data_IF_886451954219
#
_entry.id   IF_886451954219
#
_cell.length_a   1.000
_cell.length_b   1.000
_cell.length_c   1.000
_cell.angle_alpha   90.00
_cell.angle_beta   90.00
_cell.angle_gamma   90.00
#
_symmetry.space_group_name_H-M   'P 1'
#
loop_
_entity.id
_entity.type
_entity.pdbx_description
1 polymer ?
#
# COMPACT_ATOMS: atom_id res chain seq x y z
N UNK A 1 9.88 3.71 -24.61
CA UNK A 1 9.95 2.25 -23.97
C UNK A 1 8.52 1.36 -24.19
N UNK A 2 9.10 1.07 -25.13
CA UNK A 2 7.32 -0.53 -25.08
C UNK A 2 7.64 -1.25 -23.79
N UNK A 3 5.93 -1.49 -23.56
CA UNK A 3 5.86 -2.44 -22.51
C UNK A 3 6.10 -3.76 -22.36
N UNK A 4 7.20 -4.33 -23.21
CA UNK A 4 7.69 -5.77 -23.56
C UNK A 4 9.39 -5.72 -23.20
N UNK A 5 9.58 -4.30 -23.63
CA UNK A 5 11.08 -4.15 -22.89
C UNK A 5 10.66 -4.12 -21.50
N UNK A 6 10.30 -3.25 -20.48
CA UNK A 6 10.22 -3.47 -18.85
C UNK A 6 10.16 -3.97 -18.31
N UNK A 7 9.04 -5.50 -18.83
CA UNK A 7 8.89 -6.67 -18.42
C UNK A 7 9.93 -7.59 -18.35
N UNK A 8 10.59 -7.90 -19.70
CA UNK A 8 11.91 -8.31 -19.81
C UNK A 8 13.02 -7.89 -19.10
N UNK A 9 13.38 -6.88 -18.79
CA UNK A 9 14.29 -6.17 -17.88
C UNK A 9 13.79 -6.79 -16.38
N UNK A 10 12.43 -6.32 -16.10
CA UNK A 10 11.89 -7.08 -14.52
C UNK A 10 12.28 -8.11 -14.40
N UNK A 11 12.01 -9.28 -15.10
CA UNK A 11 12.50 -10.75 -15.18
C UNK A 11 13.89 -10.63 -15.10
N UNK A 12 15.16 -10.00 -15.81
CA UNK A 12 16.63 -10.25 -15.57
C UNK A 12 17.06 -9.67 -14.70
N UNK A 13 16.02 -8.48 -13.64
CA UNK A 13 16.53 -8.05 -12.26
C UNK A 13 16.02 -9.24 -10.92
N UNK A 14 15.42 -9.69 -11.59
CA UNK A 14 14.69 -11.21 -10.50
C UNK A 14 15.64 -12.43 -10.48
N UNK A 15 16.33 -12.27 -11.72
CA UNK A 15 17.22 -13.41 -11.94
C UNK A 15 18.82 -13.31 -11.33
N UNK A 16 18.84 -11.78 -11.42
CA UNK A 16 20.41 -11.14 -10.70
C UNK A 16 20.39 -11.59 -9.41
N UNK A 17 18.98 -11.20 -9.03
CA UNK A 17 19.26 -11.11 -7.29
C UNK A 17 19.16 -12.88 -6.91
N UNK A 18 18.47 -13.43 -7.41
CA UNK A 18 18.47 -15.11 -7.40
C UNK A 18 19.89 -15.71 -7.06
N UNK A 19 20.56 -15.43 -8.24
CA UNK A 19 21.81 -15.56 -8.50
C UNK A 19 22.57 -15.12 -7.58
N UNK A 20 22.39 -14.00 -7.17
CA UNK A 20 23.46 -13.00 -5.88
C UNK A 20 23.40 -13.86 -4.83
N UNK A 21 21.78 -14.07 -4.09
CA UNK A 21 21.73 -14.90 -2.55
C UNK A 21 22.01 -16.33 -3.20
N UNK A 22 22.03 -16.81 -4.11
CA UNK A 22 23.10 -18.16 -4.17
C UNK A 22 24.56 -18.31 -3.94
N UNK A 23 25.18 -17.12 -4.52
CA UNK A 23 26.19 -16.66 -4.84
C UNK A 23 27.20 -16.62 -3.40
N UNK A 24 26.05 -15.76 -2.28
CA UNK A 24 26.56 -15.12 -1.29
C UNK A 24 26.31 -16.54 -0.36
N UNK A 25 25.78 -17.49 -0.73
CA UNK A 25 25.25 -19.07 0.09
C UNK A 25 26.22 -20.15 0.11
N UNK A 26 26.89 -19.63 -0.96
CA UNK A 26 28.57 -19.88 -1.96
C UNK A 26 28.04 -21.49 -2.48
N UNK A 27 26.69 -21.72 -2.86
CA UNK A 27 26.19 -22.89 -3.10
C UNK A 27 26.31 -22.68 -5.22
N UNK A 28 26.20 -23.64 -5.33
CA UNK A 28 26.17 -24.40 -7.08
C UNK A 28 24.62 -24.01 -7.59
N UNK A 29 24.45 -24.21 -8.66
CA UNK A 29 22.71 -24.65 -9.06
C UNK A 29 22.30 -25.79 -8.92
N UNK A 30 22.84 -26.52 -8.93
CA UNK A 30 22.96 -28.25 -8.52
C UNK A 30 22.60 -28.68 -7.22
N UNK A 31 23.57 -27.82 -5.94
CA UNK A 31 23.29 -28.25 -4.98
C UNK A 31 22.32 -27.09 -4.29
N UNK A 32 21.96 -25.96 -4.72
CA UNK A 32 20.40 -25.04 -4.27
C UNK A 32 19.43 -25.83 -4.54
N UNK A 33 19.67 -26.33 -6.19
CA UNK A 33 18.33 -27.40 -6.55
C UNK A 33 17.96 -28.71 -5.25
N UNK A 34 19.58 -28.97 -5.02
CA UNK A 34 18.60 -30.34 -4.16
C UNK A 34 18.51 -29.59 -3.00
N UNK A 35 18.80 -28.88 -2.36
CA UNK A 35 18.59 -28.17 -0.98
C UNK A 35 16.71 -27.61 -1.58
N UNK A 36 16.56 -27.42 -1.96
CA UNK A 36 15.06 -26.75 -2.50
C UNK A 36 14.07 -27.64 -2.70
N UNK A 37 14.82 -29.17 -3.44
CA UNK A 37 13.81 -30.38 -3.93
C UNK A 37 13.44 -29.78 -5.15
N UNK A 38 14.05 -28.90 -5.42
CA UNK A 38 13.86 -28.60 -7.34
C UNK A 38 14.77 -29.11 -8.39
N UNK A 39 14.50 -28.87 -9.70
CA UNK A 39 15.16 -29.29 -10.92
C UNK A 39 16.80 -28.15 -10.51
N UNK A 40 17.53 -28.66 -11.49
CA UNK A 40 18.82 -27.40 -11.38
C UNK A 40 18.37 -26.77 -12.79
N UNK A 41 17.41 -27.36 -13.63
CA UNK A 41 17.26 -27.09 -14.96
C UNK A 41 15.83 -25.30 -14.43
N UNK A 42 15.31 -25.70 -13.16
CA UNK A 42 14.65 -24.81 -13.05
C UNK A 42 15.19 -23.08 -12.25
N UNK A 43 16.09 -23.91 -11.29
CA UNK A 43 16.98 -22.73 -10.77
C UNK A 43 17.78 -21.61 -11.84
N UNK A 44 17.71 -22.63 -12.81
CA UNK A 44 18.84 -22.15 -14.32
C UNK A 44 17.92 -20.88 -15.06
N UNK A 45 16.92 -21.44 -15.31
CA UNK A 45 15.59 -20.84 -16.06
C UNK A 45 15.36 -19.44 -15.28
N UNK A 46 15.25 -19.84 -13.95
CA UNK A 46 14.97 -18.70 -13.09
C UNK A 46 15.54 -17.27 -12.85
N UNK A 47 17.08 -17.61 -12.94
CA UNK A 47 18.50 -16.69 -12.89
C UNK A 47 18.64 -16.20 -14.47
N UNK A 48 18.17 -17.05 -15.57
CA UNK A 48 17.80 -16.28 -16.73
C UNK A 48 16.54 -15.32 -16.83
N UNK A 49 15.33 -15.28 -15.95
CA UNK A 49 14.43 -14.97 -16.63
C UNK A 49 13.25 -15.35 -17.05
N UNK A 50 13.28 -16.40 -17.43
CA UNK A 50 12.60 -17.10 -18.21
C UNK A 50 11.04 -17.06 -18.47
N UNK A 51 9.86 -17.43 -18.75
CA UNK A 51 8.53 -16.67 -18.87
C UNK A 51 8.27 -18.23 -18.05
N UNK A 52 7.28 -18.82 -16.85
CA UNK A 52 6.58 -20.31 -17.20
C UNK A 52 7.15 -20.48 -15.47
N UNK A 53 8.03 -20.10 -14.74
CA UNK A 53 8.05 -20.45 -13.09
C UNK A 53 6.91 -20.76 -12.35
N UNK A 54 6.35 -20.92 -11.49
CA UNK A 54 5.50 -21.84 -10.82
C UNK A 54 5.85 -20.74 -9.32
N UNK A 55 5.28 -20.53 -8.66
CA UNK A 55 5.39 -19.97 -7.44
C UNK A 55 5.99 -20.97 -6.45
N UNK A 56 5.75 -21.98 -6.76
CA UNK A 56 6.01 -23.05 -5.60
C UNK A 56 7.74 -23.32 -5.47
N UNK A 57 8.27 -23.54 -6.56
CA UNK A 57 9.70 -23.45 -6.51
C UNK A 57 10.50 -22.39 -5.89
N UNK A 58 9.84 -21.38 -6.11
CA UNK A 58 10.67 -19.99 -5.63
C UNK A 58 10.53 -19.82 -4.22
N UNK A 59 9.16 -20.71 -3.55
CA UNK A 59 8.93 -20.39 -2.29
C UNK A 59 10.09 -21.90 -1.23
N UNK A 60 10.51 -22.41 -1.87
CA UNK A 60 11.21 -23.71 -1.33
C UNK A 60 12.47 -23.36 -1.78
N UNK A 61 13.06 -22.36 -2.67
CA UNK A 61 14.61 -21.50 -3.03
C UNK A 61 14.78 -20.30 -1.88
N UNK A 62 13.35 -19.93 -1.61
CA UNK A 62 13.26 -18.77 -0.28
C UNK A 62 13.55 -19.30 1.12
N UNK A 63 13.38 -20.89 0.96
CA UNK A 63 14.04 -21.47 2.41
C UNK A 63 15.03 -22.09 2.43
N UNK A 64 15.69 -22.64 1.32
CA UNK A 64 16.73 -23.02 1.32
C UNK A 64 17.98 -21.74 1.36
N UNK A 65 18.05 -20.91 0.75
CA UNK A 65 18.65 -19.69 0.81
C UNK A 65 18.34 -18.42 2.33
N UNK A 66 17.27 -19.36 3.16
CA UNK A 66 17.20 -18.31 3.97
C UNK A 66 16.59 -16.90 3.76
N UNK A 67 16.36 -16.31 2.68
CA UNK A 67 15.65 -15.45 2.12
C UNK A 67 14.66 -14.92 2.94
N UNK A 68 13.69 -15.64 3.74
CA UNK A 68 12.83 -14.90 5.08
C UNK A 68 12.04 -14.18 4.19
N UNK A 69 11.45 -14.65 2.60
CA UNK A 69 10.68 -14.23 1.75
C UNK A 69 11.23 -13.17 0.28
N UNK A 70 12.11 -12.87 0.39
CA UNK A 70 12.56 -11.57 0.15
C UNK A 70 12.27 -12.52 -1.59
N UNK A 71 12.93 -13.47 -1.65
CA UNK A 71 12.70 -14.12 -3.44
C UNK A 71 11.24 -14.55 -3.96
N UNK A 72 10.31 -14.51 -2.92
CA UNK A 72 8.72 -14.49 -3.16
C UNK A 72 8.30 -13.84 -3.33
N UNK A 73 8.64 -12.74 -3.26
CA UNK A 73 8.28 -11.59 -3.13
C UNK A 73 8.84 -10.24 -4.12
N UNK A 74 10.18 -10.89 -4.50
CA UNK A 74 10.46 -10.52 -5.72
C UNK A 74 9.66 -10.95 -7.06
N UNK A 75 9.56 -12.19 -6.55
CA UNK A 75 9.16 -13.24 -8.14
C UNK A 75 7.22 -12.76 -8.02
N UNK A 76 6.93 -13.05 -7.26
CA UNK A 76 5.47 -12.11 -7.34
C UNK A 76 5.68 -10.60 -7.47
N UNK A 77 6.27 -10.05 -7.72
CA UNK A 77 6.14 -8.36 -8.10
C UNK A 77 6.65 -8.73 -9.74
N UNK A 78 7.14 -9.49 -9.72
CA UNK A 78 7.75 -10.05 -11.45
C UNK A 78 6.36 -10.71 -12.03
N UNK A 79 6.24 -11.97 -11.95
CA UNK A 79 5.42 -12.71 -12.27
C UNK A 79 4.28 -13.33 -11.68
N UNK A 80 3.70 -12.88 -11.04
CA UNK A 80 2.03 -13.56 -10.62
C UNK A 80 1.43 -12.34 -10.79
N UNK A 81 1.71 -11.33 -11.31
CA UNK A 81 0.42 -10.22 -11.63
C UNK A 81 0.17 -9.37 -10.41
N UNK A 82 0.45 -10.12 -9.62
CA UNK A 82 -0.32 -9.61 -7.76
C UNK A 82 1.14 -8.69 -7.24
N UNK A 83 1.61 -7.95 -7.83
CA UNK A 83 2.94 -7.14 -7.10
C UNK A 83 2.71 -6.56 -5.75
N UNK A 84 1.91 -7.04 -4.84
CA UNK A 84 1.12 -6.43 -3.48
C UNK A 84 1.81 -6.13 -2.91
N UNK A 85 2.87 -7.27 -2.35
CA UNK A 85 3.00 -7.68 -1.00
C UNK A 85 4.65 -7.00 -0.71
N UNK A 86 5.68 -6.78 -1.46
CA UNK A 86 6.73 -6.34 -1.18
C UNK A 86 6.63 -4.96 -0.90
N UNK A 87 6.11 -3.95 -1.52
CA UNK A 87 6.23 -2.61 -0.93
C UNK A 87 4.77 -2.28 0.29
N UNK A 88 4.39 -3.00 0.56
CA UNK A 88 3.21 -3.44 1.18
C UNK A 88 3.82 -3.71 2.64
N UNK A 89 4.87 -4.26 2.86
CA UNK A 89 5.94 -4.83 3.88
C UNK A 89 6.82 -3.32 4.37
N UNK A 90 6.82 -2.94 3.27
CA UNK A 90 8.15 -1.96 3.77
C UNK A 90 7.60 -0.50 4.22
N UNK A 91 6.36 -0.09 3.53
CA UNK A 91 5.49 0.92 4.22
C UNK A 91 5.06 0.30 5.45
N UNK A 92 4.15 -0.47 5.53
CA UNK A 92 3.66 -1.17 6.81
C UNK A 92 4.74 -0.97 8.32
N UNK A 93 5.93 -2.04 7.82
CA UNK A 93 7.00 -1.90 8.67
C UNK A 93 7.50 -0.23 9.24
N UNK A 94 7.49 0.61 8.21
CA UNK A 94 7.40 2.05 8.41
C UNK A 94 6.68 2.74 9.20
N UNK A 95 5.32 2.35 8.88
CA UNK A 95 3.82 3.25 9.57
C UNK A 95 4.25 2.66 11.37
N UNK A 96 4.24 0.78 11.07
CA UNK A 96 4.96 0.63 12.38
C UNK A 96 5.55 1.27 13.31
N UNK A 97 6.88 1.77 12.70
CA UNK A 97 7.74 2.53 13.67
C UNK A 97 7.01 4.15 13.46
N UNK A 98 6.21 4.52 12.64
CA UNK A 98 6.08 6.06 12.66
C UNK A 98 6.05 6.88 13.61
N UNK A 99 6.53 8.12 13.92
CA UNK A 99 6.29 8.90 14.67
C UNK A 99 5.01 9.63 14.43
N UNK A 100 4.88 10.18 12.86
CA UNK A 100 3.81 10.86 12.28
C UNK A 100 3.62 10.23 10.87
N UNK A 101 2.17 10.10 10.35
CA UNK A 101 1.43 9.89 9.01
C UNK A 101 1.00 11.20 8.65
N UNK A 102 1.34 11.97 7.35
CA UNK A 102 0.62 12.62 6.91
C UNK A 102 -0.07 12.07 5.53
N UNK A 103 -1.22 11.70 5.92
CA UNK A 103 -1.65 11.14 4.44
C UNK A 103 -2.74 12.41 3.67
N UNK A 104 -2.69 12.69 2.14
CA UNK A 104 -3.61 13.23 1.08
C UNK A 104 -4.25 12.01 0.25
N UNK A 105 -5.39 11.70 0.62
CA UNK A 105 -6.44 10.91 0.06
C UNK A 105 -7.28 11.52 -1.07
N UNK A 106 -6.51 10.62 -2.26
CA UNK A 106 -8.37 11.84 -3.28
C UNK A 106 -8.77 10.30 -4.16
N UNK A 107 -8.48 9.09 -4.10
CA UNK A 107 -9.21 8.23 -4.77
C UNK A 107 -9.64 7.39 -3.63
N UNK A 108 -9.78 6.92 -2.34
CA UNK A 108 -10.07 6.28 -1.63
C UNK A 108 -10.19 6.67 -0.27
N UNK A 109 -10.80 6.32 0.84
CA UNK A 109 -10.93 6.44 2.06
C UNK A 109 -9.85 5.89 2.64
N UNK A 110 -8.19 6.00 3.17
CA UNK A 110 -6.95 5.28 3.58
C UNK A 110 -7.40 4.43 4.56
N UNK A 111 -6.32 3.44 4.15
CA UNK A 111 -6.86 1.99 5.26
C UNK A 111 -6.68 2.08 6.20
N UNK A 112 -6.01 2.95 7.13
CA UNK A 112 -6.17 2.82 8.61
C UNK A 112 -7.32 3.45 9.13
N UNK A 113 -8.24 3.93 7.90
CA UNK A 113 -9.98 4.51 8.50
C UNK A 113 -10.51 3.79 7.72
N UNK A 114 -10.63 2.46 7.53
CA UNK A 114 -11.87 1.92 6.32
C UNK A 114 -11.99 1.06 7.65
N UNK A 115 -13.56 0.87 7.11
CA UNK A 115 -14.68 -0.34 8.05
C UNK A 115 -14.41 -1.62 6.62
N UNK A 116 -14.80 -2.66 7.28
CA UNK A 116 -14.71 -4.36 6.94
C UNK A 116 -15.67 -3.94 5.69
N UNK A 117 -16.86 -3.80 5.50
CA UNK A 117 -17.25 -3.73 4.42
C UNK A 117 -16.90 -2.56 3.47
N UNK A 118 -16.48 -1.58 3.82
CA UNK A 118 -15.84 -0.85 2.73
C UNK A 118 -14.54 -1.46 1.89
N UNK A 119 -13.74 -2.39 3.36
CA UNK A 119 -12.88 -3.18 2.40
C UNK A 119 -13.03 -4.08 1.76
N UNK A 120 -14.69 -4.74 1.54
CA UNK A 120 -15.08 -6.28 1.16
C UNK A 120 -15.31 -5.18 -0.64
N UNK A 121 -15.94 -4.28 -0.05
CA UNK A 121 -16.85 -3.33 -1.39
C UNK A 121 -15.48 -3.04 -2.71
N UNK A 122 -14.53 -2.60 -1.80
CA UNK A 122 -13.42 -2.21 -2.71
C UNK A 122 -12.33 -3.39 -3.41
N UNK A 123 -12.33 -4.40 -2.17
CA UNK A 123 -11.88 -5.69 -2.95
C UNK A 123 -12.44 -6.25 -4.12
N UNK A 124 -13.63 -6.43 -4.13
CA UNK A 124 -14.63 -7.09 -5.13
C UNK A 124 -14.53 -6.61 -6.47
N UNK A 125 -14.58 -5.31 -6.14
CA UNK A 125 -14.71 -4.40 -7.91
C UNK A 125 -13.21 -4.17 -8.11
N UNK A 126 -11.88 -4.17 -7.16
CA UNK A 126 -10.67 -4.63 -8.23
C UNK A 126 -10.24 -5.78 -8.64
N UNK A 127 -11.09 -6.56 -7.71
CA UNK A 127 -10.85 -7.91 -8.19
C UNK A 127 -11.89 -8.92 -8.26
N UNK A 128 -12.95 -8.75 -9.42
CA UNK A 128 -14.07 -9.55 -9.82
C UNK A 128 -14.18 -10.96 -9.51
N UNK A 129 -12.93 -11.87 -9.51
CA UNK A 129 -12.62 -13.34 -9.51
C UNK A 129 -12.01 -13.64 -8.42
N UNK A 130 -12.04 -12.64 -7.13
CA UNK A 130 -11.74 -13.26 -5.84
C UNK A 130 -12.68 -13.90 -5.20
N UNK A 131 -12.05 -15.02 -4.71
CA UNK A 131 -12.91 -15.64 -3.58
C UNK A 131 -13.35 -15.05 -2.43
N UNK A 132 -14.72 -15.68 -1.80
CA UNK A 132 -14.78 -14.98 -0.95
C UNK A 132 -13.33 -15.22 0.53
N UNK A 133 -13.26 -15.98 0.63
CA UNK A 133 -12.03 -16.44 1.51
C UNK A 133 -10.70 -15.27 1.02
N UNK A 134 -10.43 -14.99 0.29
CA UNK A 134 -9.42 -14.44 -0.46
C UNK A 134 -9.82 -12.75 0.28
N UNK A 135 -10.60 -12.29 -0.07
CA UNK A 135 -11.09 -11.35 0.40
C UNK A 135 -11.49 -10.92 1.97
N UNK A 136 -11.72 -11.82 2.58
CA UNK A 136 -11.50 -12.11 4.10
C UNK A 136 -9.86 -12.40 4.51
N UNK A 137 -8.55 -12.82 3.88
CA UNK A 137 -7.42 -12.73 3.82
C UNK A 137 -7.61 -11.02 3.93
N UNK A 138 -7.55 -10.16 2.97
CA UNK A 138 -7.51 -8.56 2.63
C UNK A 138 -7.89 -8.25 3.60
N UNK A 139 -9.45 -8.25 4.08
CA UNK A 139 -10.02 -8.03 5.97
C UNK A 139 -8.99 -7.82 6.39
N UNK A 140 -8.77 -9.05 7.20
CA UNK A 140 -7.89 -9.53 8.30
C UNK A 140 -6.83 -9.09 8.51
N UNK A 141 -6.20 -8.61 6.93
CA UNK A 141 -4.95 -8.37 7.03
C UNK A 141 -4.74 -6.30 7.39
N UNK A 142 -5.73 -6.00 6.66
CA UNK A 142 -6.41 -4.96 6.58
C UNK A 142 -6.54 -3.94 8.26
N UNK A 143 -7.40 -5.04 9.43
CA UNK A 143 -7.63 -4.75 10.25
C UNK A 143 -6.86 -5.14 11.22
N UNK A 144 -5.60 -6.06 10.99
CA UNK A 144 -4.19 -6.04 11.64
C UNK A 144 -3.55 -5.09 11.61
N UNK A 145 -3.41 -4.10 10.44
CA UNK A 145 -2.74 -2.66 10.44
C UNK A 145 -3.04 -1.59 11.12
N UNK A 146 -5.23 -2.02 11.38
CA UNK A 146 -5.09 -0.55 12.22
C UNK A 146 -5.12 -0.76 13.42
N UNK A 147 -4.85 -1.87 13.92
CA UNK A 147 -3.96 -1.69 15.44
C UNK A 147 -3.03 -0.57 15.97
N UNK A 148 -2.58 0.11 15.04
CA UNK A 148 -1.54 1.06 15.34
C UNK A 148 -2.04 2.18 15.71
N UNK A 149 -2.88 1.97 15.53
CA UNK A 149 -4.34 3.46 16.40
C UNK A 149 -4.48 3.14 17.58
N UNK A 150 -4.59 1.70 17.93
CA UNK A 150 -4.74 1.50 19.63
C UNK A 150 -3.34 0.75 20.56
N UNK A 151 -2.37 1.71 19.74
CA UNK A 151 -1.00 1.09 21.24
C UNK A 151 -0.86 2.71 21.68
N UNK A 152 0.08 1.94 23.21
CA UNK A 152 -0.25 3.20 23.87
C UNK A 152 0.39 4.35 23.44
N UNK A 153 1.75 4.26 22.44
CA UNK A 153 1.56 5.34 21.93
C UNK A 153 1.89 5.67 20.49
N UNK A 154 0.68 5.92 20.15
CA UNK A 154 0.11 5.90 18.81
C UNK A 154 1.02 7.32 17.89
N UNK A 155 0.80 6.90 16.69
CA UNK A 155 1.65 8.05 15.60
C UNK A 155 0.62 9.21 15.39
N UNK A 156 1.00 10.51 15.27
CA UNK A 156 0.49 11.86 15.19
C UNK A 156 -0.20 11.02 13.63
N UNK A 157 -1.31 11.88 13.24
CA UNK A 157 -2.25 10.85 12.29
C UNK A 157 -2.59 12.67 11.76
N UNK A 158 -2.36 13.02 10.33
CA UNK A 158 -3.12 14.29 9.71
C UNK A 158 -3.50 13.54 8.44
N UNK A 159 -4.42 13.10 8.35
CA UNK A 159 -5.51 12.92 6.88
C UNK A 159 -5.96 14.40 6.40
N UNK A 160 -5.74 14.29 5.20
CA UNK A 160 -6.41 15.59 3.92
C UNK A 160 -7.50 14.61 3.25
N UNK A 161 -8.49 14.71 3.49
CA UNK A 161 -9.32 13.49 2.64
C UNK A 161 -10.13 15.01 1.45
N UNK A 162 -9.60 14.03 0.40
CA UNK A 162 -10.41 14.98 -0.68
C UNK A 162 -12.17 14.84 -0.73
N UNK A 163 -12.57 15.48 -1.13
CA UNK A 163 -14.30 15.58 -0.73
C UNK A 163 -15.16 14.42 -1.52
N UNK A 164 -13.95 14.19 -2.57
CA UNK A 164 -14.92 13.39 -3.77
C UNK A 164 -14.71 12.12 -3.22
N UNK A 165 -13.91 11.65 -2.09
CA UNK A 165 -13.57 10.24 -1.77
C UNK A 165 -14.76 10.32 -1.06
N UNK A 166 -15.89 10.58 -0.20
CA UNK A 166 -16.72 11.06 0.47
C UNK A 166 -18.08 10.65 -0.36
N UNK A 167 -18.16 11.06 -1.46
CA UNK A 167 -19.24 11.21 -2.63
C UNK A 167 -19.32 10.13 -3.54
N UNK A 168 -18.41 8.90 -3.65
CA UNK A 168 -18.41 7.73 -4.35
C UNK A 168 -19.90 7.56 -3.56
N UNK A 169 -20.00 6.63 -4.92
CA UNK A 169 -21.74 5.60 -4.40
C UNK A 169 -20.72 4.13 -4.88
N UNK A 170 -21.00 3.40 -3.94
CA UNK A 170 -21.26 2.17 -3.96
C UNK A 170 -22.81 1.55 -4.21
N UNK A 171 -22.41 0.26 -4.78
CA UNK A 171 -24.03 -0.87 -4.82
C UNK A 171 -25.30 -0.55 -3.53
N UNK A 172 -24.36 -0.84 -2.47
CA UNK A 172 -25.26 -0.69 -1.33
C UNK A 172 -24.94 0.59 -0.88
N UNK A 173 -25.70 1.98 -0.83
CA UNK A 173 -25.19 2.76 0.07
C UNK A 173 -24.97 3.06 1.53
N UNK A 174 -24.95 1.98 2.50
CA UNK A 174 -24.75 1.78 3.74
C UNK A 174 -23.67 1.55 4.59
N UNK A 175 -22.93 1.39 3.01
CA UNK A 175 -21.25 0.93 2.69
C UNK A 175 -20.52 2.33 3.14
N UNK A 176 -20.92 3.29 2.34
CA UNK A 176 -20.49 4.67 2.55
C UNK A 176 -20.82 5.09 3.94
N UNK A 177 -22.17 5.24 4.20
CA UNK A 177 -22.84 5.93 5.44
C UNK A 177 -22.23 5.34 6.77
N UNK A 178 -21.98 3.72 6.64
CA UNK A 178 -21.13 3.31 7.66
C UNK A 178 -19.50 3.72 7.88
N UNK A 179 -19.05 3.90 6.68
CA UNK A 179 -17.54 4.39 6.60
C UNK A 179 -17.60 6.13 7.26
N UNK A 180 -18.59 6.51 6.60
CA UNK A 180 -18.50 8.00 7.07
C UNK A 180 -18.98 8.31 8.89
N UNK A 181 -19.56 7.67 9.23
CA UNK A 181 -19.49 7.55 10.72
C UNK A 181 -18.43 7.08 11.25
N UNK A 182 -18.05 5.95 11.01
CA UNK A 182 -16.66 5.38 11.20
C UNK A 182 -15.22 7.02 10.99
N UNK A 183 -15.45 7.47 9.96
CA UNK A 183 -14.35 8.59 10.07
C UNK A 183 -14.77 9.80 11.27
N UNK A 184 -16.07 9.97 11.32
CA UNK A 184 -16.57 11.05 12.51
C UNK A 184 -16.18 10.34 13.67
N UNK A 185 -16.82 9.16 14.06
CA UNK A 185 -15.62 8.70 15.29
C UNK A 185 -14.26 8.76 15.24
N UNK A 186 -13.86 7.85 14.49
CA UNK A 186 -11.80 8.00 14.39
C UNK A 186 -11.41 9.77 14.74
N UNK A 187 -12.38 10.62 13.59
CA UNK A 187 -11.63 12.26 14.39
C UNK A 187 -11.63 12.50 15.53
N UNK A 188 -12.93 12.46 16.18
CA UNK A 188 -12.30 12.54 18.06
C UNK A 188 -11.05 12.00 18.65
N UNK A 189 -10.73 11.24 17.91
CA UNK A 189 -9.42 10.47 18.63
C UNK A 189 -8.05 11.43 18.85
N UNK A 190 -7.65 11.36 19.52
CA UNK A 190 -6.41 11.50 19.81
C UNK A 190 -5.19 11.45 18.95
N UNK A 191 -4.71 12.47 18.78
CA UNK A 191 -3.28 12.39 17.75
C UNK A 191 -3.95 12.35 16.15
N UNK A 192 -5.14 12.17 16.14
CA UNK A 192 -6.14 11.79 14.83
C UNK A 192 -6.03 13.16 14.18
N UNK A 193 -6.01 13.97 13.01
CA UNK A 193 -6.88 14.77 12.58
C UNK A 193 -6.85 14.50 11.49
N UNK A 194 -8.85 14.38 11.02
CA UNK A 194 -8.95 14.32 9.56
C UNK A 194 -9.80 15.76 9.19
N UNK A 195 -9.14 16.44 8.00
CA UNK A 195 -9.10 17.31 7.43
C UNK A 195 -9.92 16.81 6.19
N UNK A 196 -11.25 17.70 5.41
CA UNK A 196 -11.56 17.57 4.41
C UNK A 196 -10.93 18.89 3.37
N UNK A 197 -10.63 18.22 2.01
CA UNK A 197 -10.43 19.30 1.06
C UNK A 197 -11.49 19.72 0.13
N UNK A 198 -12.49 20.71 0.66
CA UNK A 198 -13.56 20.61 0.02
C UNK A 198 -13.81 20.94 -2.03
N UNK A 199 -14.67 20.12 -2.47
CA UNK A 199 -14.36 19.78 -3.74
C UNK A 199 -14.56 21.20 -4.43
N UNK A 200 -15.03 21.81 -4.23
CA UNK A 200 -15.01 23.40 -4.72
C UNK A 200 -13.07 24.44 -4.67
N UNK A 201 -12.31 24.04 -4.18
CA UNK A 201 -11.14 24.22 -4.06
C UNK A 201 -10.52 24.59 -4.85
N UNK A 202 -10.52 25.92 -5.63
CA UNK A 202 -9.73 26.52 -7.05
C UNK A 202 -7.51 26.06 -6.91
N UNK A 203 -7.24 25.79 -7.57
CA UNK A 203 -6.26 25.52 -7.73
C UNK A 203 -5.37 24.26 -7.53
N UNK A 204 -6.25 23.14 -7.01
CA UNK A 204 -6.33 22.28 -6.48
C UNK A 204 -4.70 21.12 -6.54
N UNK A 205 -4.00 21.25 -5.76
CA UNK A 205 -2.64 20.85 -5.70
C UNK A 205 -2.30 19.35 -6.07
N UNK A 206 -3.59 18.46 -5.63
CA UNK A 206 -3.40 17.19 -5.31
C UNK A 206 -4.32 16.31 -6.19
N UNK A 207 -4.73 17.12 -7.35
CA UNK A 207 -5.03 16.43 -8.37
C UNK A 207 -4.38 15.10 -8.86
N UNK A 208 -2.96 15.24 -9.05
CA UNK A 208 -2.02 13.89 -9.06
C UNK A 208 -2.13 12.56 -8.57
N UNK A 209 -2.88 12.44 -7.70
CA UNK A 209 -3.27 11.19 -6.78
C UNK A 209 -2.94 11.42 -5.46
N UNK A 210 -3.18 10.73 -4.61
CA UNK A 210 -2.75 10.51 -3.26
C UNK A 210 -1.54 10.28 -2.85
N UNK A 211 -1.21 10.20 -1.80
CA UNK A 211 0.60 10.68 -1.30
C UNK A 211 0.29 10.27 0.29
N UNK A 212 1.31 9.93 1.00
CA UNK A 212 1.75 9.86 2.58
C UNK A 212 3.30 10.67 2.71
N UNK A 213 3.35 10.89 3.49
CA UNK A 213 4.58 11.54 4.39
C UNK A 213 4.67 10.64 5.29
N UNK A 214 5.92 10.00 5.37
CA UNK A 214 5.99 9.15 6.78
C UNK A 214 7.36 9.58 7.54
N UNK A 215 7.32 9.76 8.76
CA UNK A 215 8.31 10.16 9.80
C UNK A 215 8.57 9.14 10.84
N UNK A 216 9.69 8.67 10.53
CA UNK A 216 10.33 7.11 11.26
C UNK A 216 11.28 7.50 12.34
N UNK A 217 11.33 7.26 13.16
CA UNK A 217 12.48 7.69 14.46
C UNK A 217 13.87 7.51 13.91
N UNK A 218 14.82 8.22 13.95
CA UNK A 218 16.26 8.22 13.33
C UNK A 218 16.43 7.94 12.20
N UNK A 219 15.75 7.93 11.04
CA UNK A 219 15.28 8.04 9.34
C UNK A 219 15.04 9.63 9.38
N UNK A 220 15.11 9.67 8.14
CA UNK A 220 14.39 10.90 7.52
C UNK A 220 12.96 10.41 6.56
N UNK A 221 12.25 11.55 7.07
CA UNK A 221 11.15 11.58 6.08
C UNK A 221 10.94 10.68 4.95
N UNK A 222 9.52 10.02 4.57
CA UNK A 222 9.66 9.73 3.01
C UNK A 222 8.32 9.94 2.30
N UNK A 223 8.22 10.25 1.30
CA UNK A 223 7.19 9.95 0.58
C UNK A 223 7.17 8.84 0.33
N UNK A 224 5.53 7.94 0.31
CA UNK A 224 4.81 7.19 -0.48
C UNK A 224 3.86 7.36 -1.20
N UNK A 225 3.85 6.68 -2.35
CA UNK A 225 2.75 6.95 -3.39
C UNK A 225 2.56 5.26 -3.64
N UNK A 226 1.13 5.43 -3.61
CA UNK A 226 0.76 3.29 -4.28
C UNK A 226 -0.38 3.83 -5.58
N UNK A 227 -0.55 2.59 -6.43
CA UNK A 227 -1.44 2.57 -6.81
C UNK A 227 -2.31 1.11 -7.10
N UNK A 228 -2.83 1.24 -7.43
CA UNK A 228 -3.51 -0.52 -7.86
C UNK A 228 -2.29 -1.93 -7.40
N UNK A 229 -1.33 -1.85 -7.64
CA UNK A 229 -0.46 -3.50 -7.61
C UNK A 229 0.88 -2.68 -7.47
N UNK A 230 0.88 -1.24 -7.27
CA UNK A 230 2.36 -0.99 -6.66
C UNK A 230 2.54 0.30 -5.77
N UNK A 231 3.23 0.31 -5.42
CA UNK A 231 4.02 1.22 -4.13
C UNK A 231 5.44 1.64 -4.30
N UNK A 232 5.64 2.95 -4.14
CA UNK A 232 6.89 3.79 -4.27
C UNK A 232 7.46 4.40 -2.86
N UNK A 233 8.60 4.21 -2.37
CA UNK A 233 9.22 4.71 -1.44
C UNK A 233 10.17 5.98 -1.72
N UNK A 234 10.10 6.88 -1.71
CA UNK A 234 10.71 8.29 -2.12
C UNK A 234 11.11 9.26 -0.91
N UNK A 235 12.64 8.94 -1.57
CA UNK A 235 13.36 9.36 -0.09
C UNK A 235 14.45 10.49 -0.52
N UNK A 236 14.76 10.67 -1.96
CA UNK A 236 15.11 12.12 -2.14
C UNK A 236 14.78 13.67 -1.19
N UNK A 237 15.41 14.11 -0.85
CA UNK A 237 15.47 15.23 -0.05
C UNK A 237 14.45 16.51 -0.58
N UNK A 238 14.43 16.28 -2.12
CA UNK A 238 14.07 17.47 -2.99
C UNK A 238 12.99 16.92 -3.17
N UNK A 239 12.38 15.44 -3.96
CA UNK A 239 11.59 14.80 -3.57
C UNK A 239 10.40 15.10 -2.39
N UNK A 240 10.61 14.86 -1.57
CA UNK A 240 9.99 14.82 -0.43
C UNK A 240 9.45 16.55 -0.07
N UNK A 241 10.67 17.09 -0.39
CA UNK A 241 10.23 18.59 -0.08
C UNK A 241 9.12 19.37 -1.30
N UNK A 242 9.25 18.63 -2.06
CA UNK A 242 7.88 18.98 -3.04
C UNK A 242 6.37 18.61 -2.61
N UNK A 243 6.34 17.13 -2.23
CA UNK A 243 5.35 16.74 -1.34
C UNK A 243 4.98 17.29 -0.33
N UNK A 244 6.16 17.73 0.79
CA UNK A 244 5.90 18.32 1.66
C UNK A 244 5.00 20.01 1.40
N UNK A 245 5.38 20.40 0.69
CA UNK A 245 5.14 22.01 0.10
C UNK A 245 2.96 21.55 -0.18
N UNK A 246 3.07 20.39 -1.26
CA UNK A 246 2.17 20.26 -1.76
C UNK A 246 1.15 20.12 -0.68
N UNK A 247 1.44 18.83 0.42
CA UNK A 247 0.16 18.66 1.62
C UNK A 247 0.24 19.65 2.64
N UNK A 248 1.23 21.09 2.70
CA UNK A 248 0.93 22.48 3.58
C UNK A 248 0.13 23.00 2.46
N UNK A 249 0.05 23.39 1.15
CA UNK A 249 -0.88 24.08 0.31
C UNK A 249 -2.33 23.44 0.40
N UNK A 250 -2.34 22.14 0.41
CA UNK A 250 -3.78 21.06 0.53
C UNK A 250 -4.11 21.72 1.95
N UNK A 251 -3.32 21.51 3.15
CA UNK A 251 -4.14 21.86 4.29
C UNK A 251 -4.56 23.23 4.74
N UNK A 252 -3.69 24.02 4.02
CA UNK A 252 -4.51 25.45 3.30
C UNK A 252 -5.89 25.73 3.60
N UNK A 253 -6.05 24.76 2.45
CA UNK A 253 -7.36 24.86 1.83
C UNK A 253 -8.63 23.77 2.60
N UNK A 254 -7.78 23.37 2.97
CA UNK A 254 -9.22 21.91 3.84
C UNK A 254 -9.22 22.72 5.42
N UNK A 255 -10.79 22.05 5.07
CA UNK A 255 -11.80 22.94 6.40
C UNK A 255 -11.01 22.40 7.55
N UNK A 256 -11.10 22.90 8.94
CA UNK A 256 -10.70 22.82 10.41
C UNK A 256 -11.64 21.55 10.44
N UNK A 257 -11.03 20.93 11.39
CA UNK A 257 -11.30 19.21 12.00
C UNK A 257 -12.72 19.43 12.29
N UNK A 258 -13.60 20.40 13.10
CA UNK A 258 -14.87 20.68 13.71
C UNK A 258 -15.70 20.86 12.23
N UNK A 259 -15.46 21.95 11.48
CA UNK A 259 -15.76 21.73 9.80
C UNK A 259 -16.17 20.97 9.08
N UNK A 260 -15.04 19.75 9.01
CA UNK A 260 -15.48 18.87 8.62
C UNK A 260 -16.10 17.74 8.59
N UNK A 261 -16.32 17.50 10.58
CA UNK A 261 -17.44 17.02 11.01
C UNK A 261 -18.48 17.10 10.50
N UNK A 262 -19.07 18.35 10.89
CA UNK A 262 -20.03 19.10 10.16
C UNK A 262 -20.43 18.69 8.34
N UNK A 263 -19.27 18.54 7.59
CA UNK A 263 -19.49 18.55 6.53
C UNK A 263 -19.55 16.79 6.09
N UNK A 264 -18.87 16.29 6.66
CA UNK A 264 -18.83 14.49 6.89
C UNK A 264 -20.40 14.25 7.24
N UNK A 265 -20.90 15.05 8.33
CA UNK A 265 -22.89 14.67 8.39
C UNK A 265 -23.55 15.26 7.47
N UNK A 266 -23.38 16.01 6.87
CA UNK A 266 -24.13 16.80 5.40
C UNK A 266 -23.80 15.64 4.72
N UNK A 267 -22.89 14.92 3.68
CA UNK A 267 -22.65 14.30 3.02
C UNK A 267 -23.27 12.72 3.19
N UNK A 268 -23.25 12.15 4.30
CA UNK A 268 -23.59 11.53 4.93
C UNK A 268 -25.16 11.13 5.32
N UNK A 269 -26.09 12.55 5.51
CA UNK A 269 -27.38 12.90 5.36
C UNK A 269 -28.00 12.76 3.58
N UNK A 270 -27.24 13.09 3.28
CA UNK A 270 -27.49 13.02 1.65
C UNK A 270 -27.69 11.81 0.97
N UNK A 271 -26.81 10.91 1.22
CA UNK A 271 -27.06 9.50 1.06
C UNK A 271 -28.42 8.47 0.60
N UNK A 272 -28.62 8.42 -0.67
CA UNK A 272 -30.20 7.57 -0.60
C UNK A 272 -29.70 6.32 -0.24
#
# INVERSE_FOLDING_TARGET
MQEEDADKAAQLRFGKLLRKLRGQAGLTQQELAALAVVSQSTVSDLERGKKGTRRDPVVRLDKALTARGMLVDAWDAVFSGVGVTAYFREVAEAEQMALKIRDYSYGLVPGLFQVEEYVRAISELSNPEATTEAIDQIVKARKYRQQILDRPHPPTITVLLDEVVLLRRFRKPEVMKQQIDHLIDQSYRPRVNLQIVPIATEGHPGLFGSFRLIDVPDSSTFAYIESQRTGVSLKQPDVVASYDRIFAELRSAALPVPSSRSRMEEIRGSIT
#
